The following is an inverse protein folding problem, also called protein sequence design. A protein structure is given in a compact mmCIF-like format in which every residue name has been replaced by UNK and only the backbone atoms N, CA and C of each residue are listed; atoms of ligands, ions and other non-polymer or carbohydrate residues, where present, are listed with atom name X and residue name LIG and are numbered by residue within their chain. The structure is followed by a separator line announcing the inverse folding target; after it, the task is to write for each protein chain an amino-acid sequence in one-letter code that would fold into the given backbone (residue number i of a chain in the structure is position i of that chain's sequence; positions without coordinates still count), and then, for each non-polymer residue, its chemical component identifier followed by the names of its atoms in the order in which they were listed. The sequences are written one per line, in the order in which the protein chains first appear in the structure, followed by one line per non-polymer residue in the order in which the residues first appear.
data_IF_260114999758
#
_entry.id   IF_260114999758
#
_cell.length_a   1.000
_cell.length_b   1.000
_cell.length_c   1.000
_cell.angle_alpha   90.00
_cell.angle_beta   90.00
_cell.angle_gamma   90.00
#
_symmetry.space_group_name_H-M   'P 1'
#
loop_
_entity.id
_entity.type
_entity.pdbx_description
1 polymer ?
#
# COMPACT_ATOMS: atom_id res chain seq x y z
N UNK A 1 5.56 21.61 -41.00
CA UNK A 1 5.02 20.47 -40.83
C UNK A 1 6.21 19.39 -40.52
N UNK A 2 6.22 19.31 -39.19
CA UNK A 2 6.87 18.24 -38.58
C UNK A 2 6.39 18.23 -37.29
N UNK A 3 5.65 16.48 -37.63
CA UNK A 3 5.17 15.60 -36.55
C UNK A 3 6.25 15.40 -35.87
N UNK A 4 6.91 15.76 -34.70
CA UNK A 4 7.67 15.23 -33.33
C UNK A 4 6.60 14.62 -32.77
N UNK A 5 6.50 13.33 -32.83
CA UNK A 5 6.16 12.33 -31.90
C UNK A 5 7.03 11.97 -30.53
N UNK A 6 6.40 12.63 -29.68
CA UNK A 6 7.36 12.36 -28.09
C UNK A 6 7.30 11.03 -27.92
N UNK A 7 8.44 9.99 -28.28
CA UNK A 7 8.58 9.09 -27.24
C UNK A 7 8.70 9.17 -25.56
N UNK A 8 7.25 9.02 -25.46
CA UNK A 8 6.86 8.30 -24.09
C UNK A 8 8.06 7.41 -23.54
N UNK A 9 9.52 7.62 -22.98
CA UNK A 9 10.48 6.87 -22.98
C UNK A 9 10.24 6.65 -21.42
N UNK A 10 9.19 6.18 -20.79
CA UNK A 10 8.81 5.70 -19.74
C UNK A 10 9.12 3.94 -19.76
N UNK A 11 9.86 3.92 -19.00
CA UNK A 11 10.56 1.80 -19.17
C UNK A 11 9.37 1.77 -18.80
N UNK A 12 7.89 1.02 -19.62
CA UNK A 12 6.52 0.21 -19.21
C UNK A 12 7.41 -1.42 -18.43
N UNK A 13 6.97 -1.21 -17.03
CA UNK A 13 7.19 -2.54 -16.16
C UNK A 13 6.84 -3.62 -16.83
N UNK A 14 7.49 -4.30 -16.83
CA UNK A 14 7.27 -5.80 -17.54
C UNK A 14 6.73 -6.63 -16.40
N UNK A 15 5.29 -6.72 -16.73
CA UNK A 15 4.40 -7.44 -15.45
C UNK A 15 4.23 -8.70 -15.76
N UNK A 16 4.93 -8.97 -17.06
CA UNK A 16 5.62 -10.49 -17.09
C UNK A 16 6.49 -11.41 -16.54
N UNK A 17 7.01 -10.86 -16.24
CA UNK A 17 8.81 -11.87 -15.13
C UNK A 17 8.45 -11.18 -13.78
N UNK A 18 8.32 -12.52 -13.02
CA UNK A 18 8.01 -12.97 -11.95
C UNK A 18 8.69 -12.11 -10.29
N UNK A 19 9.94 -11.45 -11.36
CA UNK A 19 10.84 -10.79 -10.71
C UNK A 19 10.27 -9.20 -10.05
N UNK A 20 9.48 -8.72 -10.92
CA UNK A 20 8.85 -8.06 -10.42
C UNK A 20 7.74 -7.84 -9.40
N UNK A 21 7.61 -9.10 -8.49
CA UNK A 21 6.94 -8.99 -7.47
C UNK A 21 7.82 -8.65 -6.27
N UNK A 22 9.14 -8.83 -6.50
CA UNK A 22 10.35 -7.87 -5.75
C UNK A 22 9.51 -6.17 -5.00
N UNK A 23 9.54 -5.68 -6.04
CA UNK A 23 9.19 -4.26 -6.13
C UNK A 23 8.26 -4.04 -5.72
N UNK A 24 7.16 -4.70 -5.43
CA UNK A 24 6.27 -4.50 -4.74
C UNK A 24 6.58 -4.85 -3.21
N UNK A 25 6.39 -4.85 -2.17
CA UNK A 25 7.64 -5.34 -1.15
C UNK A 25 7.18 -4.42 -0.18
N UNK A 26 8.02 -3.16 -0.46
CA UNK A 26 7.57 -2.15 0.13
C UNK A 26 5.89 -1.64 0.08
N UNK A 27 5.32 -1.52 -1.07
CA UNK A 27 3.85 -1.67 -1.12
C UNK A 27 3.11 -2.51 -0.08
N UNK A 28 3.52 -4.17 -0.28
CA UNK A 28 2.69 -4.85 0.08
C UNK A 28 2.73 -4.68 2.19
N UNK A 29 4.25 -4.91 2.47
CA UNK A 29 3.97 -4.22 3.86
C UNK A 29 3.72 -2.99 4.39
N UNK A 30 3.43 -1.86 3.71
CA UNK A 30 2.62 -1.13 4.09
C UNK A 30 1.27 -0.98 4.37
N UNK A 31 0.52 -1.73 3.37
CA UNK A 31 -1.13 -2.44 3.51
C UNK A 31 -0.77 -3.30 4.44
N UNK A 32 -0.22 -4.37 4.54
CA UNK A 32 -0.11 -5.53 5.97
C UNK A 32 -0.09 -4.84 7.27
N UNK A 33 0.89 -3.83 7.26
CA UNK A 33 0.55 -2.94 8.86
C UNK A 33 -0.25 -1.92 9.14
N UNK A 34 -1.65 -1.74 7.38
CA UNK A 34 -2.55 -1.38 8.12
C UNK A 34 -3.38 -2.41 9.03
N UNK A 35 -3.57 -3.00 8.00
CA UNK A 35 -4.92 -3.91 8.52
C UNK A 35 -4.60 -4.71 9.20
N UNK A 36 -3.19 -5.54 9.71
CA UNK A 36 -2.92 -6.09 10.86
C UNK A 36 -3.64 -5.81 12.04
N UNK A 37 -4.11 -6.42 12.95
CA UNK A 37 -4.46 -5.95 14.43
C UNK A 37 -3.09 -5.78 15.07
N UNK A 38 -2.48 -4.96 16.21
CA UNK A 38 -1.67 -4.87 16.76
C UNK A 38 -1.21 -6.17 17.69
N UNK A 39 -2.40 -6.90 17.84
CA UNK A 39 -2.05 -8.27 18.85
C UNK A 39 -1.75 -8.94 17.78
N UNK A 40 -1.77 -8.86 16.08
CA UNK A 40 -1.43 -10.35 14.98
C UNK A 40 -0.06 -9.55 14.85
N UNK A 41 0.56 -8.19 14.94
CA UNK A 41 1.57 -8.19 14.81
C UNK A 41 2.64 -7.97 15.82
N UNK A 42 2.22 -8.37 17.18
CA UNK A 42 3.33 -8.65 18.17
C UNK A 42 3.76 -10.24 18.10
N UNK A 43 2.59 -11.23 17.50
CA UNK A 43 2.56 -12.97 17.02
C UNK A 43 3.64 -13.42 15.33
N UNK A 44 3.19 -12.54 14.72
CA UNK A 44 3.48 -12.32 13.23
C UNK A 44 4.12 -11.33 12.65
N UNK A 45 4.97 -10.79 12.17
CA UNK A 45 5.86 -9.41 12.02
C UNK A 45 4.83 -9.36 10.78
N UNK A 46 4.48 -8.11 10.19
CA UNK A 46 3.77 -7.67 9.10
C UNK A 46 4.70 -8.29 7.76
N UNK A 47 6.16 -8.15 8.11
CA UNK A 47 7.58 -8.08 7.36
C UNK A 47 7.06 -9.99 6.82
N UNK A 48 6.69 -11.21 7.69
CA UNK A 48 6.89 -12.62 7.43
C UNK A 48 5.37 -12.95 6.90
N UNK A 49 4.31 -12.15 7.15
CA UNK A 49 3.33 -11.61 6.06
C UNK A 49 3.19 -11.83 4.86
N UNK A 50 4.18 -10.96 4.63
CA UNK A 50 4.47 -10.05 3.35
C UNK A 50 5.57 -11.49 2.62
N UNK A 51 6.60 -11.58 3.52
CA UNK A 51 7.44 -13.18 2.83
C UNK A 51 6.68 -14.03 2.38
N UNK A 52 5.81 -14.96 3.37
CA UNK A 52 5.00 -15.43 2.23
C UNK A 52 4.08 -15.41 1.39
N UNK A 53 3.31 -14.02 1.41
CA UNK A 53 2.63 -13.42 0.38
C UNK A 53 3.43 -13.31 -1.17
N UNK A 54 4.20 -12.85 -0.88
CA UNK A 54 5.47 -12.72 -2.22
C UNK A 54 6.18 -13.79 -2.38
N UNK A 55 6.28 -15.02 -1.48
CA UNK A 55 6.68 -16.58 -2.06
C UNK A 55 5.78 -17.18 -2.63
N UNK A 56 4.22 -17.11 -2.36
CA UNK A 56 3.07 -17.63 -2.98
C UNK A 56 2.78 -17.11 -4.67
N UNK A 57 2.95 -15.72 -4.74
CA UNK A 57 3.14 -14.32 -5.95
C UNK A 57 3.93 -15.62 -6.86
N UNK A 58 5.46 -15.27 -6.32
CA UNK A 58 6.59 -15.71 -7.09
C UNK A 58 5.84 -17.37 -7.81
N UNK A 59 5.13 -18.31 -6.99
CA UNK A 59 5.27 -19.64 -7.29
C UNK A 59 4.13 -19.78 -8.01
N UNK A 60 2.90 -19.09 -7.59
CA UNK A 60 1.75 -18.88 -8.61
C UNK A 60 2.04 -17.77 -9.66
N UNK A 61 2.87 -16.90 -10.24
CA UNK A 61 3.11 -16.50 -10.64
C UNK A 61 3.00 -16.92 -12.78
N UNK A 62 2.89 -17.87 -12.73
CA UNK A 62 2.45 -18.83 -14.14
C UNK A 62 0.87 -18.44 -14.28
N UNK A 63 0.09 -18.44 -13.10
CA UNK A 63 -1.42 -18.55 -13.30
C UNK A 63 -1.67 -17.63 -13.50
N UNK A 64 -0.75 -15.95 -13.16
CA UNK A 64 -1.21 -14.62 -12.79
C UNK A 64 -1.32 -14.62 -15.03
N UNK A 65 -2.66 -13.85 -15.22
CA UNK A 65 -2.86 -13.44 -16.25
C UNK A 65 -3.37 -12.08 -16.50
N UNK A 66 -3.15 -11.07 -15.78
CA UNK A 66 -3.32 -9.71 -15.76
C UNK A 66 -1.94 -8.90 -16.95
N UNK A 67 -2.35 -8.12 -17.75
CA UNK A 67 -1.40 -7.23 -18.57
C UNK A 67 -0.86 -6.07 -17.88
N UNK A 68 -1.40 -5.43 -16.81
CA UNK A 68 -0.95 -4.17 -16.07
C UNK A 68 -1.05 -4.44 -14.96
N UNK A 69 -0.26 -2.99 -14.25
CA UNK A 69 0.63 -2.75 -13.44
C UNK A 69 -0.69 -3.02 -12.04
N UNK A 70 -1.90 -2.52 -12.61
CA UNK A 70 -3.38 -2.41 -12.07
C UNK A 70 -3.67 -3.75 -11.16
N UNK A 71 -3.38 -4.41 -12.60
CA UNK A 71 -3.71 -6.06 -12.24
C UNK A 71 -2.99 -6.67 -11.60
N UNK A 72 -2.06 -6.65 -11.79
CA UNK A 72 -0.71 -7.42 -11.03
C UNK A 72 -1.08 -6.74 -9.20
N UNK A 73 -1.08 -5.68 -8.83
CA UNK A 73 -1.38 -5.01 -7.87
C UNK A 73 -2.70 -5.90 -6.77
N UNK A 74 -3.99 -5.64 -8.51
CA UNK A 74 -4.80 -6.82 -7.62
C UNK A 74 -4.71 -8.06 -7.24
N UNK A 75 -3.50 -8.83 -7.90
CA UNK A 75 -3.73 -9.89 -7.54
C UNK A 75 -3.00 -9.88 -6.21
N UNK A 76 -1.69 -9.31 -6.33
CA UNK A 76 -0.75 -9.24 -5.10
C UNK A 76 -1.67 -9.08 -3.69
N UNK A 77 -2.82 -7.89 -3.98
CA UNK A 77 -3.47 -7.75 -2.58
C UNK A 77 -4.44 -8.90 -2.50
N UNK A 78 -4.79 -9.72 -3.33
CA UNK A 78 -5.79 -10.77 -3.14
C UNK A 78 -4.76 -12.11 -2.32
N UNK A 79 -3.95 -11.93 -2.55
CA UNK A 79 -2.72 -12.81 -1.96
C UNK A 79 -2.65 -12.89 -0.58
N UNK A 80 -2.13 -11.50 -0.38
CA UNK A 80 -2.14 -11.16 0.68
C UNK A 80 -3.05 -10.49 1.71
N UNK A 81 -4.52 -11.01 1.25
CA UNK A 81 -5.88 -10.75 1.76
C UNK A 81 -5.98 -11.75 2.54
N UNK A 82 -5.83 -13.26 1.68
CA UNK A 82 -5.72 -14.44 2.20
C UNK A 82 -4.76 -14.96 3.47
N UNK A 83 -3.76 -14.43 2.94
CA UNK A 83 -2.85 -14.46 4.50
C UNK A 83 -2.99 -13.96 5.82
N UNK A 84 -3.59 -13.08 5.51
CA UNK A 84 -4.28 -12.02 6.47
C UNK A 84 -4.89 -12.79 7.45
N UNK A 85 -6.04 -12.89 6.60
CA UNK A 85 -7.38 -14.17 6.60
C UNK A 85 -7.28 -15.17 7.17
N UNK A 86 -6.21 -15.85 7.01
CA UNK A 86 -5.69 -17.13 7.33
C UNK A 86 -5.50 -17.32 8.94
N UNK A 87 -4.37 -16.09 8.96
CA UNK A 87 -3.77 -16.11 10.34
C UNK A 87 -5.13 -15.38 10.92
N UNK A 88 -5.93 -14.57 10.73
CA UNK A 88 -7.17 -14.29 11.85
C UNK A 88 -7.74 -15.73 12.45
N UNK A 89 -7.73 -16.69 11.14
CA UNK A 89 -8.14 -18.00 11.20
C UNK A 89 -7.81 -18.72 12.77
N UNK A 90 -6.42 -19.09 12.32
CA UNK A 90 -5.82 -19.75 13.07
C UNK A 90 -5.30 -19.08 14.58
N UNK A 91 -5.80 -17.78 14.75
CA UNK A 91 -5.49 -17.47 16.18
C UNK A 91 -7.39 -17.70 16.65
N UNK A 92 -8.31 -17.54 16.26
CA UNK A 92 -9.67 -17.88 16.34
C UNK A 92 -10.34 -19.09 16.62
N UNK A 93 -9.89 -19.79 15.57
CA UNK A 93 -10.48 -21.51 15.63
C UNK A 93 -11.78 -21.14 14.36
N UNK A 94 -11.63 -20.11 13.79
CA UNK A 94 -12.94 -19.94 12.64
C UNK A 94 -12.53 -20.98 11.62
N UNK A 95 -14.19 -21.04 11.19
CA UNK A 95 -14.25 -21.79 10.16
C UNK A 95 -13.83 -20.49 8.61
N UNK A 96 -13.12 -21.30 7.49
CA UNK A 96 -12.99 -20.43 6.24
C UNK A 96 -14.41 -19.53 6.25
N UNK A 97 -14.00 -18.38 5.69
CA UNK A 97 -15.00 -17.89 5.34
C UNK A 97 -14.91 -17.01 4.23
N UNK A 98 -15.37 -17.10 3.07
CA UNK A 98 -14.51 -16.48 1.68
C UNK A 98 -15.30 -14.58 2.05
N UNK A 99 -16.56 -14.15 2.37
CA UNK A 99 -16.78 -13.40 2.90
C UNK A 99 -15.57 -11.84 3.44
N UNK A 100 -14.95 -12.73 4.59
CA UNK A 100 -13.85 -12.13 5.29
C UNK A 100 -12.80 -11.78 4.13
N UNK A 101 -12.76 -13.05 3.29
CA UNK A 101 -11.27 -12.52 2.65
C UNK A 101 -11.95 -11.30 1.40
N UNK A 102 -12.91 -11.55 0.87
CA UNK A 102 -13.17 -10.13 0.18
C UNK A 102 -13.55 -9.10 0.72
N UNK A 103 -14.04 -8.76 1.83
CA UNK A 103 -13.91 -7.48 2.56
C UNK A 103 -12.41 -7.37 3.09
N UNK A 104 -11.43 -8.42 2.76
CA UNK A 104 -9.82 -7.76 3.67
C UNK A 104 -9.57 -7.31 2.18
N UNK A 105 -9.92 -7.84 1.27
CA UNK A 105 -9.30 -7.51 -0.04
C UNK A 105 -9.91 -5.87 -0.09
N UNK A 106 -11.25 -5.85 0.03
CA UNK A 106 -11.67 -4.55 -0.27
C UNK A 106 -11.05 -3.36 0.46
N UNK A 107 -10.58 -3.85 1.82
CA UNK A 107 -10.00 -2.22 2.63
C UNK A 107 -8.08 -2.63 2.30
N UNK A 108 -8.12 -3.56 1.46
CA UNK A 108 -6.48 -2.98 0.97
C UNK A 108 -6.60 -2.31 -0.18
N UNK A 109 -7.72 -2.61 -1.41
CA UNK A 109 -7.80 -1.99 -2.17
C UNK A 109 -8.00 -0.68 -1.98
N UNK A 110 -8.88 0.27 -0.77
CA UNK A 110 -8.86 1.41 -0.07
C UNK A 110 -8.16 2.19 0.18
N UNK A 111 -7.31 0.97 1.11
CA UNK A 111 -6.15 1.77 1.29
C UNK A 111 -4.96 2.27 0.66
N UNK A 112 -4.95 1.08 -0.99
CA UNK A 112 -4.23 1.24 -1.93
C UNK A 112 -4.84 2.77 -2.85
N UNK A 113 -6.20 2.86 -2.78
CA UNK A 113 -6.43 3.94 -3.44
C UNK A 113 -6.33 5.28 -2.89
N UNK A 114 -6.08 5.48 -1.52
CA UNK A 114 -6.30 6.55 -0.35
C UNK A 114 -4.18 6.77 -0.66
N UNK A 115 -3.29 6.11 -0.88
CA UNK A 115 -2.19 6.20 -1.25
C UNK A 115 -1.60 6.51 -2.23
N UNK A 116 -2.63 6.14 -3.24
CA UNK A 116 -2.09 7.13 -4.41
C UNK A 116 -3.12 8.42 -4.67
N UNK A 117 -4.30 8.83 -4.07
CA UNK A 117 -4.79 9.70 -3.54
C UNK A 117 -3.53 10.53 -3.21
N UNK A 118 -2.46 10.28 -2.27
CA UNK A 118 -1.76 11.18 -1.39
C UNK A 118 -0.76 11.93 -2.63
N UNK A 119 -0.47 10.91 -3.27
CA UNK A 119 0.20 10.92 -4.76
C UNK A 119 -0.10 12.35 -5.84
N UNK A 120 -1.65 11.79 -6.20
CA UNK A 120 -2.24 13.06 -6.73
C UNK A 120 -2.34 14.36 -6.80
N UNK A 121 -2.42 15.06 -4.88
CA UNK A 121 -2.39 16.05 -4.29
C UNK A 121 -3.91 16.66 -4.59
N UNK A 122 -4.85 15.68 -5.58
CA UNK A 122 -6.39 16.37 -6.26
C UNK A 122 -6.65 15.08 -6.84
N UNK A 123 -7.78 15.03 -7.04
CA UNK A 123 -8.40 13.94 -7.35
C UNK A 123 -7.66 13.56 -9.02
N UNK A 124 -7.56 12.16 -8.77
CA UNK A 124 -6.84 11.98 -10.57
C UNK A 124 -7.28 11.62 -11.14
N UNK A 125 -7.13 12.54 -12.32
CA UNK A 125 -7.70 12.14 -13.80
C UNK A 125 -7.75 10.65 -14.15
N UNK A 126 -8.75 10.21 -15.36
CA UNK A 126 -8.15 8.83 -15.88
C UNK A 126 -7.21 8.80 -16.35
N UNK A 127 -6.91 10.00 -17.58
CA UNK A 127 -5.07 9.78 -17.59
C UNK A 127 -3.84 10.31 -16.82
N UNK A 128 -4.28 10.33 -15.65
CA UNK A 128 -2.87 9.42 -14.67
C UNK A 128 -2.62 8.28 -14.24
N UNK A 129 -3.89 7.62 -14.31
CA UNK A 129 -3.41 6.15 -14.16
C UNK A 129 -2.56 5.35 -14.58
N UNK A 130 -1.97 5.89 -15.55
CA UNK A 130 -0.83 5.15 -16.37
C UNK A 130 0.68 5.52 -15.26
N UNK A 131 0.67 6.21 -14.77
CA UNK A 131 2.01 7.16 -14.50
C UNK A 131 2.19 6.40 -12.73
N UNK A 132 0.96 6.33 -12.39
CA UNK A 132 0.86 5.75 -10.73
C UNK A 132 1.39 4.37 -9.84
N UNK A 133 1.59 3.85 -11.25
CA UNK A 133 2.59 2.15 -10.61
C UNK A 133 3.84 2.37 -9.86
N UNK A 134 4.86 2.97 -10.74
CA UNK A 134 6.06 3.02 -10.07
C UNK A 134 5.63 4.04 -9.04
N UNK A 135 5.06 5.11 -8.86
CA UNK A 135 5.07 6.22 -8.15
C UNK A 135 4.41 5.71 -6.95
N UNK A 136 3.36 4.22 -7.18
CA UNK A 136 3.08 3.88 -5.70
C UNK A 136 3.94 3.10 -4.81
N UNK A 137 4.85 2.42 -5.17
CA UNK A 137 6.23 1.77 -4.72
C UNK A 137 6.88 2.79 -4.03
N UNK A 138 7.49 4.06 -5.12
CA UNK A 138 8.08 4.98 -4.14
C UNK A 138 7.78 6.04 -2.99
N UNK A 139 6.01 6.12 -3.12
CA UNK A 139 5.38 6.36 -2.00
C UNK A 139 5.28 5.59 -0.88
N UNK A 140 5.31 4.17 -1.34
CA UNK A 140 5.24 3.68 -0.27
C UNK A 140 6.72 3.29 0.46
N UNK A 141 7.60 3.31 -0.14
CA UNK A 141 8.73 3.69 0.63
C UNK A 141 9.20 5.10 1.57
N UNK A 142 8.78 5.72 0.58
CA UNK A 142 8.69 6.95 1.25
C UNK A 142 8.20 6.99 2.82
N UNK A 143 6.91 6.74 3.10
CA UNK A 143 6.05 6.58 3.77
C UNK A 143 6.71 5.94 5.00
N UNK A 144 7.82 4.56 4.52
CA UNK A 144 8.17 3.76 5.99
C UNK A 144 9.45 4.30 5.81
N UNK A 145 10.03 5.40 5.35
CA UNK A 145 11.44 6.39 5.69
C UNK A 145 10.72 7.61 6.18
N UNK A 146 10.00 7.80 6.98
CA UNK A 146 9.00 9.00 7.64
C UNK A 146 9.62 8.53 9.46
N UNK A 147 10.07 9.45 10.30
CA UNK A 147 10.27 9.37 11.68
C UNK A 147 8.69 8.79 12.38
N UNK A 148 9.17 7.70 12.89
CA UNK A 148 7.80 6.70 13.57
C UNK A 148 6.64 7.75 14.04
N UNK A 149 6.74 8.94 14.48
CA UNK A 149 5.23 9.58 14.70
C UNK A 149 4.80 10.17 13.60
N UNK A 150 5.77 10.56 12.45
CA UNK A 150 5.09 11.43 11.25
C UNK A 150 4.39 10.02 10.53
N UNK A 151 4.97 9.12 10.43
CA UNK A 151 4.90 7.60 9.71
C UNK A 151 3.40 7.41 10.14
N UNK A 152 2.98 6.96 11.68
CA UNK A 152 2.03 6.57 12.38
C UNK A 152 0.77 7.58 12.15
N UNK A 153 0.95 8.99 12.45
CA UNK A 153 0.03 9.97 11.84
C UNK A 153 -0.46 9.81 10.64
N UNK A 154 0.10 9.64 9.62
CA UNK A 154 -0.08 9.73 7.82
C UNK A 154 -0.75 8.34 7.92
N UNK A 155 -0.47 7.60 8.17
CA UNK A 155 -1.32 5.98 8.32
C UNK A 155 -2.24 6.09 8.67
N UNK A 156 -2.59 6.64 9.92
CA UNK A 156 -3.51 6.30 10.79
C UNK A 156 -4.55 7.66 10.09
N UNK A 157 -4.13 8.81 9.72
CA UNK A 157 -5.22 9.66 9.26
C UNK A 157 -5.17 9.80 7.58
N UNK A 158 -4.43 9.62 6.65
CA UNK A 158 -4.74 9.02 5.25
C UNK A 158 -4.82 7.59 4.73
N UNK A 159 -4.22 6.96 5.43
CA UNK A 159 -4.00 5.33 4.66
C UNK A 159 -5.89 4.85 5.39
N UNK A 160 -5.63 4.75 6.38
CA UNK A 160 -6.70 4.29 7.40
C UNK A 160 -7.76 5.01 7.62
N UNK A 161 -7.84 6.72 7.06
CA UNK A 161 -9.13 7.30 6.74
C UNK A 161 -9.87 7.76 8.10
N UNK A 162 -9.27 8.11 9.33
CA UNK A 162 -9.22 8.19 10.75
C UNK A 162 -9.30 9.98 10.40
N UNK A 163 -10.80 10.35 11.36
CA UNK A 163 -10.20 11.85 11.96
C UNK A 163 -9.24 11.97 13.06
N UNK A 164 -8.90 13.63 12.62
CA UNK A 164 -7.40 14.08 13.76
C UNK A 164 -8.08 13.53 14.86
N UNK A 165 -9.28 13.70 15.47
CA UNK A 165 -9.62 13.68 16.86
C UNK A 165 -9.20 12.15 17.07
N UNK A 166 -9.45 11.48 16.31
CA UNK A 166 -8.93 9.57 16.49
C UNK A 166 -7.95 9.21 16.47
N UNK A 167 -7.18 10.08 15.70
CA UNK A 167 -5.74 9.52 15.71
C UNK A 167 -4.71 10.62 16.81
N UNK A 168 -5.57 11.80 17.50
CA UNK A 168 -5.16 12.21 18.61
C UNK A 168 -5.47 11.11 19.76
N UNK A 169 -6.76 10.74 19.71
CA UNK A 169 -6.61 9.70 21.32
C UNK A 169 -6.22 8.17 21.14
N UNK A 170 -5.78 7.79 19.46
CA UNK A 170 -4.91 6.39 19.49
C UNK A 170 -3.35 6.72 20.06
N UNK A 171 -2.96 8.20 19.65
CA UNK A 171 -1.39 9.13 19.75
C UNK A 171 -0.88 8.97 21.09
N UNK A 172 -1.90 9.06 21.63
CA UNK A 172 -1.88 10.18 23.26
C UNK A 172 -1.44 11.57 23.41
N UNK A 173 -2.19 12.38 21.88
CA UNK A 173 -1.41 13.27 21.35
C UNK A 173 -2.74 14.82 21.48
N UNK A 174 -2.40 16.02 21.22
CA UNK A 174 -3.16 17.17 21.32
C UNK A 174 -3.34 16.99 19.63
N UNK A 175 -4.70 17.47 19.04
CA UNK A 175 -5.37 17.09 17.94
C UNK A 175 -3.85 18.29 17.07
N UNK A 176 -4.09 19.51 17.76
CA UNK A 176 -2.77 20.40 16.94
C UNK A 176 -1.36 19.75 17.11
N UNK A 177 -1.14 19.00 18.10
CA UNK A 177 0.44 18.30 18.23
C UNK A 177 0.29 17.05 16.43
N UNK A 178 -1.11 16.18 16.38
CA UNK A 178 -1.39 15.52 15.22
C UNK A 178 -1.17 16.06 13.66
N UNK A 179 -1.76 17.75 13.77
CA UNK A 179 -1.98 18.18 12.68
C UNK A 179 -0.19 18.52 12.34
N UNK A 180 0.62 18.84 13.45
CA UNK A 180 1.87 19.60 13.14
C UNK A 180 2.75 18.07 12.60
N UNK A 181 2.29 17.05 13.15
CA UNK A 181 2.83 15.70 12.38
C UNK A 181 2.52 15.58 11.28
N UNK A 182 1.35 15.47 10.49
CA UNK A 182 0.72 15.29 9.12
C UNK A 182 1.58 16.72 8.49
N UNK A 183 1.43 17.54 8.93
CA UNK A 183 2.41 18.95 8.32
C UNK A 183 3.56 18.73 7.69
N UNK A 184 4.37 18.08 8.80
CA UNK A 184 6.01 17.55 8.61
C UNK A 184 5.79 16.82 7.89
N UNK A 185 5.16 15.35 7.93
CA UNK A 185 5.23 14.16 7.34
C UNK A 185 4.87 14.29 5.59
N UNK A 186 4.31 14.93 5.49
CA UNK A 186 3.45 15.20 3.81
C UNK A 186 4.25 16.66 3.36
N UNK A 187 4.70 17.37 4.20
CA UNK A 187 6.36 18.36 3.32
C UNK A 187 7.57 17.33 2.99
N UNK A 188 8.05 16.18 4.32
CA UNK A 188 8.88 15.21 3.82
C UNK A 188 9.04 14.47 2.35
N UNK A 189 7.36 14.30 2.50
CA UNK A 189 6.85 13.16 1.53
C UNK A 189 7.15 13.74 0.47
N UNK A 190 7.00 14.52 0.53
CA UNK A 190 6.62 15.38 -1.17
C UNK A 190 8.31 15.84 -1.71
N UNK A 191 9.13 16.27 -0.89
CA UNK A 191 10.68 16.74 -1.28
C UNK A 191 10.95 15.36 -1.85
N UNK A 192 11.16 13.87 -0.79
CA UNK A 192 11.57 12.88 -1.24
C UNK A 192 11.17 12.36 -2.70
N UNK A 193 9.98 12.75 -3.02
CA UNK A 193 9.31 12.12 -4.24
C UNK A 193 9.59 13.48 -5.63
N UNK A 194 10.17 14.36 -5.20
CA UNK A 194 10.61 15.47 -5.69
C UNK A 194 12.21 15.15 -5.86
N UNK A 195 12.81 14.34 -5.55
CA UNK A 195 14.35 14.10 -5.53
C UNK A 195 14.72 12.91 -6.24
N UNK A 196 13.51 11.98 -6.41
CA UNK A 196 13.62 10.86 -7.32
C UNK A 196 13.11 10.85 -8.26
#
# INVERSE_FOLDING_TARGET
MNDQFEHDDNPKVDVTDPAIVAEYEPYLRMLARIQMRRAFQAKVGASDMVQQAMLQAVQGFDGFRGSTEAELRGWLRQILAHHICHLDRDMHRDKRDVRREQSMEQKLAQSSLRLEGLLAGKSPTPSQNVVLGENVIQMAEAVENLPESQRKAIRLHYLEGLKLSEVAEITGKSSGAVAGLLHRGMKTLRQQLADG
#
